data_IF_125907469676
#
_entry.id   IF_125907469676
#
_cell.length_a   1.000
_cell.length_b   1.000
_cell.length_c   1.000
_cell.angle_alpha   90.00
_cell.angle_beta   90.00
_cell.angle_gamma   90.00
#
_symmetry.space_group_name_H-M   'P 1'
#
loop_
_entity.id
_entity.type
_entity.pdbx_description
1 polymer ?
#
# COMPACT_ATOMS: atom_id res chain seq x y z
N UNK A 1 -34.51 1.25 -6.74
CA UNK A 1 -33.39 1.54 -5.41
C UNK A 1 -31.91 1.28 -6.63
N UNK A 2 -31.54 2.35 -6.76
CA UNK A 2 -30.38 2.35 -7.14
C UNK A 2 -28.91 1.94 -7.02
N UNK A 3 -28.65 0.60 -7.82
CA UNK A 3 -27.74 -0.53 -7.76
C UNK A 3 -27.39 0.06 -8.23
N UNK A 4 -26.59 1.33 -9.01
CA UNK A 4 -25.89 1.75 -10.18
C UNK A 4 -24.68 2.58 -9.76
N UNK A 5 -25.18 3.16 -8.43
CA UNK A 5 -23.51 4.23 -7.83
C UNK A 5 -22.81 3.94 -7.16
N UNK A 6 -22.61 3.08 -6.31
CA UNK A 6 -21.61 2.60 -5.80
C UNK A 6 -21.66 0.68 -5.34
N UNK A 7 -21.88 -0.09 -6.85
CA UNK A 7 -21.72 -1.43 -6.33
C UNK A 7 -20.74 -2.09 -5.51
N UNK A 8 -19.98 -1.61 -5.49
CA UNK A 8 -18.28 -2.69 -4.90
C UNK A 8 -18.63 -1.92 -3.39
N UNK A 9 -19.30 -0.94 -3.01
CA UNK A 9 -19.69 -0.72 -1.43
C UNK A 9 -20.94 -1.49 -1.11
N UNK A 10 -21.63 -2.33 -1.86
CA UNK A 10 -22.91 -3.24 -1.64
C UNK A 10 -22.48 -5.23 -1.77
N UNK A 11 -21.38 -5.22 -2.03
CA UNK A 11 -20.30 -6.54 -2.07
C UNK A 11 -20.11 -6.78 -0.65
N UNK A 12 -20.46 -7.75 0.28
CA UNK A 12 -19.78 -8.58 1.00
C UNK A 12 -19.22 -9.73 0.50
N UNK A 13 -17.67 -9.33 0.16
CA UNK A 13 -16.48 -9.75 -0.22
C UNK A 13 -16.50 -11.06 0.49
N UNK A 14 -16.48 -11.39 1.84
CA UNK A 14 -16.48 -12.46 2.40
C UNK A 14 -17.89 -13.73 2.58
N UNK A 15 -19.11 -12.92 2.17
CA UNK A 15 -20.29 -13.85 2.13
C UNK A 15 -20.44 -13.77 0.66
N UNK A 16 -19.60 -12.98 -0.42
CA UNK A 16 -19.49 -13.25 -1.38
C UNK A 16 -21.35 -13.10 -2.06
N UNK A 17 -21.85 -11.84 -1.60
CA UNK A 17 -22.82 -11.29 -1.99
C UNK A 17 -23.57 -10.08 -1.92
N UNK A 18 -24.38 -9.78 -2.70
CA UNK A 18 -25.23 -8.16 -2.23
C UNK A 18 -25.35 -7.90 -1.36
N UNK A 19 -25.46 -6.97 -1.09
CA UNK A 19 -26.08 -6.07 0.43
C UNK A 19 -26.91 -4.78 0.22
N UNK A 20 -27.88 -4.31 0.75
CA UNK A 20 -28.33 -2.86 0.74
C UNK A 20 -27.66 -1.94 1.68
N UNK A 21 -27.35 -1.25 0.81
CA UNK A 21 -26.22 -0.14 2.16
C UNK A 21 -27.46 0.56 3.15
N UNK A 22 -28.54 0.62 3.27
CA UNK A 22 -29.75 1.07 3.72
C UNK A 22 -30.16 0.16 5.04
N UNK A 23 -30.59 -1.04 4.97
CA UNK A 23 -30.87 -2.44 5.85
C UNK A 23 -30.30 -3.51 5.55
N UNK A 24 -29.64 -3.85 5.37
CA UNK A 24 -28.41 -4.80 5.07
C UNK A 24 -29.04 -6.00 4.42
N UNK A 25 -30.22 -5.24 4.13
CA UNK A 25 -30.70 -7.25 3.06
C UNK A 25 -30.41 -7.15 1.73
N UNK A 26 -30.86 -8.34 1.34
CA UNK A 26 -30.13 -8.84 -0.15
C UNK A 26 -31.15 -8.31 -1.09
N UNK A 27 -30.26 -7.86 -2.15
CA UNK A 27 -31.52 -7.06 -3.02
C UNK A 27 -32.16 -8.42 -4.31
N UNK A 28 -33.13 -8.37 -4.69
CA UNK A 28 -33.54 -9.28 -5.39
C UNK A 28 -32.67 -8.96 -6.69
N UNK A 29 -31.99 -9.69 -7.63
CA UNK A 29 -31.53 -9.64 -8.84
C UNK A 29 -32.52 -9.94 -10.05
N UNK A 30 -33.38 -10.71 -9.38
CA UNK A 30 -34.85 -11.25 -10.53
C UNK A 30 -34.94 -10.25 -11.50
N UNK A 31 -35.08 -10.51 -12.91
CA UNK A 31 -35.71 -9.45 -13.92
C UNK A 31 -36.97 -8.64 -13.70
N UNK A 32 -38.14 -9.58 -13.37
CA UNK A 32 -39.10 -8.70 -12.93
C UNK A 32 -38.79 -7.60 -12.05
N UNK A 33 -37.82 -7.57 -11.50
CA UNK A 33 -37.72 -6.75 -10.04
C UNK A 33 -36.96 -5.12 -10.64
N UNK A 34 -36.86 -5.43 -11.22
CA UNK A 34 -35.46 -4.25 -12.29
C UNK A 34 -36.55 -3.46 -12.98
N UNK A 35 -35.84 -2.17 -13.29
CA UNK A 35 -36.31 -1.11 -13.64
C UNK A 35 -34.93 -0.26 -13.95
N UNK A 36 -35.03 0.44 -15.35
CA UNK A 36 -34.36 1.30 -15.83
C UNK A 36 -34.82 2.87 -15.60
N UNK A 37 -33.93 3.57 -14.88
CA UNK A 37 -34.22 4.57 -14.61
C UNK A 37 -33.42 5.55 -14.91
N UNK A 38 -34.19 6.90 -15.95
CA UNK A 38 -33.87 7.81 -16.64
C UNK A 38 -33.25 8.77 -15.75
N UNK A 39 -31.48 9.06 -15.41
CA UNK A 39 -31.20 9.99 -14.59
C UNK A 39 -31.13 11.56 -14.78
N UNK A 40 -31.52 11.65 -16.39
CA UNK A 40 -31.92 12.98 -16.26
C UNK A 40 -33.32 12.99 -16.90
N UNK A 41 -34.62 13.10 -16.63
CA UNK A 41 -35.56 12.66 -17.03
C UNK A 41 -36.19 14.16 -18.10
N UNK A 42 -35.64 15.04 -17.48
CA UNK A 42 -35.84 16.74 -18.03
C UNK A 42 -35.06 16.93 -19.44
N UNK A 43 -34.41 16.60 -19.96
CA UNK A 43 -33.34 16.92 -20.25
C UNK A 43 -33.72 16.02 -21.97
N UNK A 44 -33.98 16.81 -22.92
CA UNK A 44 -33.87 16.27 -24.24
C UNK A 44 -32.65 15.94 -24.81
N UNK A 45 -32.54 14.57 -25.11
CA UNK A 45 -31.11 13.88 -25.87
C UNK A 45 -31.44 13.54 -27.28
N UNK A 46 -30.14 13.76 -27.86
CA UNK A 46 -30.68 13.39 -29.42
C UNK A 46 -30.32 11.62 -29.30
N UNK A 47 -29.43 11.47 -28.48
CA UNK A 47 -29.28 9.78 -28.03
C UNK A 47 -29.47 9.50 -26.63
N UNK A 48 -29.73 8.08 -26.59
CA UNK A 48 -29.95 7.56 -25.17
C UNK A 48 -29.56 6.39 -24.99
N UNK A 49 -28.79 6.63 -24.23
CA UNK A 49 -27.17 5.33 -23.39
C UNK A 49 -27.72 4.88 -22.36
N UNK A 50 -27.77 3.49 -22.55
CA UNK A 50 -28.00 2.45 -21.42
C UNK A 50 -26.55 1.95 -21.15
N UNK A 51 -26.62 2.05 -19.05
CA UNK A 51 -25.60 1.44 -18.53
C UNK A 51 -26.49 0.42 -18.06
N UNK A 52 -24.86 -0.89 -18.37
CA UNK A 52 -25.73 -2.06 -17.62
C UNK A 52 -24.20 -3.10 -16.87
N UNK A 53 -24.44 -3.20 -15.28
CA UNK A 53 -23.63 -3.64 -14.99
C UNK A 53 -23.44 -5.26 -14.82
N UNK A 54 -22.25 -6.10 -14.82
CA UNK A 54 -22.00 -7.23 -14.27
C UNK A 54 -23.27 -7.61 -13.49
N UNK A 55 -23.72 -7.10 -12.34
CA UNK A 55 -24.81 -7.32 -11.45
C UNK A 55 -26.68 -7.60 -12.58
N UNK A 56 -26.28 -6.68 -13.47
CA UNK A 56 -27.62 -7.41 -13.99
C UNK A 56 -27.73 -8.32 -14.92
N UNK A 57 -26.45 -9.46 -15.29
CA UNK A 57 -26.82 -10.74 -15.76
C UNK A 57 -26.17 -11.51 -15.11
N UNK A 58 -27.57 -12.20 -13.66
CA UNK A 58 -26.92 -13.23 -13.00
C UNK A 58 -26.62 -14.52 -13.09
N UNK A 59 -27.21 -15.13 -13.95
CA UNK A 59 -27.01 -16.21 -14.57
C UNK A 59 -25.20 -16.19 -15.68
N UNK A 60 -25.28 -15.31 -16.11
CA UNK A 60 -23.66 -15.25 -16.94
C UNK A 60 -22.82 -14.83 -15.81
N UNK A 61 -22.76 -13.74 -15.33
CA UNK A 61 -21.72 -13.02 -13.88
C UNK A 61 -21.92 -13.38 -12.51
N UNK A 62 -21.81 -14.09 -12.33
CA UNK A 62 -22.11 -14.59 -10.66
C UNK A 62 -21.39 -13.56 -9.83
N UNK A 63 -21.42 -13.13 -8.49
CA UNK A 63 -20.56 -12.28 -7.19
C UNK A 63 -19.23 -13.27 -7.26
N UNK A 64 -19.24 -15.01 -6.92
CA UNK A 64 -18.22 -15.79 -6.86
C UNK A 64 -17.17 -15.50 -8.22
N UNK A 65 -17.87 -15.32 -9.24
CA UNK A 65 -16.75 -15.23 -10.53
C UNK A 65 -16.08 -14.14 -10.34
N UNK A 66 -17.02 -13.18 -10.14
CA UNK A 66 -16.48 -11.76 -9.94
C UNK A 66 -15.27 -11.63 -8.93
N UNK A 67 -15.63 -12.17 -7.57
CA UNK A 67 -14.33 -11.93 -6.85
C UNK A 67 -13.01 -12.62 -7.47
N UNK A 68 -12.93 -14.31 -7.54
CA UNK A 68 -12.22 -14.39 -8.83
C UNK A 68 -11.75 -13.55 -9.51
N UNK A 69 -12.48 -12.82 -10.29
CA UNK A 69 -11.60 -12.35 -11.42
C UNK A 69 -11.39 -10.92 -11.00
N UNK A 70 -11.00 -10.96 -9.60
CA UNK A 70 -9.93 -9.25 -9.08
C UNK A 70 -8.58 -9.98 -9.14
N UNK A 71 -8.33 -11.19 -9.19
CA UNK A 71 -6.80 -11.19 -8.72
C UNK A 71 -6.05 -11.64 -10.50
N UNK A 72 -6.84 -11.58 -11.28
CA UNK A 72 -6.43 -11.08 -12.92
C UNK A 72 -6.19 -9.58 -13.19
N UNK A 73 -6.67 -8.89 -11.95
CA UNK A 73 -6.65 -7.32 -12.53
C UNK A 73 -4.97 -6.87 -11.95
N UNK A 74 -4.01 -5.99 -12.37
CA UNK A 74 -3.24 -5.23 -11.71
C UNK A 74 -3.53 -4.65 -10.50
N UNK A 75 -4.77 -3.73 -10.56
CA UNK A 75 -5.02 -2.69 -9.61
C UNK A 75 -6.56 -2.82 -9.77
N UNK A 76 -6.45 -2.17 -8.49
CA UNK A 76 -8.27 -2.42 -7.98
C UNK A 76 -8.99 -1.27 -9.13
N UNK A 77 -8.25 -0.72 -9.18
CA UNK A 77 -9.40 0.60 -10.63
C UNK A 77 -9.21 -0.21 -12.03
N UNK A 78 -8.41 -0.83 -12.33
CA UNK A 78 -8.60 -1.75 -13.48
C UNK A 78 -9.63 -3.11 -13.46
N UNK A 79 -9.57 -3.66 -12.14
CA UNK A 79 -10.81 -4.14 -12.17
C UNK A 79 -12.20 -3.74 -12.07
N UNK A 80 -12.47 -2.63 -11.17
CA UNK A 80 -13.36 -1.56 -11.39
C UNK A 80 -14.28 -1.29 -12.76
N UNK A 81 -12.88 -0.51 -13.53
CA UNK A 81 -12.94 -0.52 -14.76
C UNK A 81 -13.49 -1.51 -15.64
N UNK A 82 -12.85 -2.86 -15.87
CA UNK A 82 -13.01 -3.71 -16.58
C UNK A 82 -13.90 -4.68 -16.47
N UNK A 83 -14.05 -5.25 -15.17
CA UNK A 83 -15.10 -6.27 -14.29
C UNK A 83 -16.33 -5.28 -14.60
N UNK A 84 -16.73 -4.50 -13.70
CA UNK A 84 -17.35 -3.94 -13.15
C UNK A 84 -18.52 -2.84 -14.23
N UNK A 85 -17.29 -2.29 -15.08
CA UNK A 85 -17.70 -1.49 -16.13
C UNK A 85 -18.16 0.30 -15.55
N UNK A 86 -17.49 0.22 -14.28
CA UNK A 86 -17.34 1.60 -13.70
C UNK A 86 -16.49 2.45 -13.64
N UNK A 87 -16.53 3.44 -13.79
CA UNK A 87 -15.40 4.59 -13.72
C UNK A 87 -14.88 4.76 -12.37
N UNK A 88 -13.19 4.08 -12.17
CA UNK A 88 -12.61 4.32 -10.79
C UNK A 88 -11.87 5.38 -11.91
N UNK A 89 -11.82 6.39 -10.71
CA UNK A 89 -10.78 7.52 -11.18
C UNK A 89 -9.37 7.27 -10.61
N UNK A 90 -8.80 6.39 -11.47
CA UNK A 90 -7.23 6.36 -11.74
C UNK A 90 -6.22 7.38 -11.50
N UNK A 91 -7.11 8.22 -12.32
CA UNK A 91 -6.31 10.01 -12.59
C UNK A 91 -6.40 10.93 -11.48
N UNK A 92 -7.11 10.59 -10.32
CA UNK A 92 -7.43 11.70 -8.93
C UNK A 92 -6.49 11.02 -8.32
N UNK A 93 -5.78 10.07 -8.42
CA UNK A 93 -5.21 9.51 -7.03
C UNK A 93 -3.95 10.45 -6.52
N UNK A 94 -3.54 11.35 -6.96
CA UNK A 94 -2.94 12.46 -6.27
C UNK A 94 -3.02 13.09 -5.15
N UNK A 95 -2.59 13.08 -4.00
CA UNK A 95 -2.86 13.86 -2.65
C UNK A 95 -2.46 15.21 -2.90
N UNK A 96 -3.78 15.61 -2.23
CA UNK A 96 -3.41 17.23 -2.13
C UNK A 96 -2.65 18.12 -0.46
N UNK A 97 -2.71 18.68 -0.53
CA UNK A 97 -1.84 19.63 0.65
C UNK A 97 -3.25 19.61 2.28
N UNK A 98 -4.58 19.61 1.47
CA UNK A 98 -5.48 19.41 2.55
C UNK A 98 -5.31 17.81 3.14
N UNK A 99 -5.06 16.79 2.19
CA UNK A 99 -5.13 15.31 2.16
C UNK A 99 -3.85 14.83 3.69
N UNK A 100 -2.86 15.32 3.33
CA UNK A 100 -1.48 15.75 4.10
C UNK A 100 -1.91 16.12 5.93
N UNK A 101 -2.13 17.61 5.58
CA UNK A 101 -2.42 18.22 6.73
C UNK A 101 -3.48 17.81 7.79
N UNK A 102 -4.32 16.82 7.14
CA UNK A 102 -5.52 16.05 7.65
C UNK A 102 -5.20 15.04 8.37
N UNK A 103 -3.97 14.65 8.04
CA UNK A 103 -3.51 12.83 8.97
C UNK A 103 -2.12 13.67 9.87
N UNK A 104 -2.15 15.22 9.91
CA UNK A 104 -1.04 15.63 10.53
C UNK A 104 -1.60 15.35 12.46
N UNK A 105 -0.76 14.67 12.95
CA UNK A 105 -1.09 14.22 14.24
C UNK A 105 -0.43 14.71 15.48
N UNK A 106 -0.89 15.47 16.61
CA UNK A 106 0.15 15.44 17.76
C UNK A 106 0.40 14.15 18.69
N UNK A 107 1.65 13.69 18.75
CA UNK A 107 1.82 11.79 19.06
C UNK A 107 2.65 11.67 20.34
N UNK A 108 2.01 11.52 21.39
CA UNK A 108 3.14 11.39 22.60
C UNK A 108 4.31 10.90 22.42
N UNK A 109 5.23 11.50 22.78
CA UNK A 109 6.82 10.79 22.13
C UNK A 109 7.07 9.51 22.93
N UNK A 110 6.33 9.33 23.75
CA UNK A 110 7.09 7.75 24.65
C UNK A 110 6.27 6.47 24.66
N UNK A 111 6.90 5.86 23.81
CA UNK A 111 5.64 4.70 23.61
C UNK A 111 6.93 3.63 23.47
N UNK A 112 6.13 2.46 24.72
CA UNK A 112 6.98 0.93 24.86
C UNK A 112 6.83 0.14 24.39
N UNK A 113 5.70 0.62 23.42
CA UNK A 113 5.58 -0.52 21.70
C UNK A 113 6.66 -0.45 20.95
N UNK A 114 6.45 -1.01 20.39
CA UNK A 114 7.78 -1.77 19.30
C UNK A 114 6.83 -0.76 17.75
N UNK A 115 8.04 -0.72 17.21
CA UNK A 115 7.93 0.22 15.71
C UNK A 115 8.71 -0.97 14.49
N UNK A 116 7.90 -0.57 13.34
CA UNK A 116 9.35 -0.61 12.07
C UNK A 116 9.74 0.71 11.49
N UNK A 117 10.53 0.63 10.57
CA UNK A 117 11.17 1.56 10.00
C UNK A 117 11.31 1.30 8.83
N UNK A 118 11.46 1.89 7.83
CA UNK A 118 11.50 2.35 6.25
C UNK A 118 12.35 3.37 6.13
N UNK A 119 12.88 2.74 5.23
CA UNK A 119 14.71 3.60 4.54
C UNK A 119 14.68 3.65 3.20
N UNK A 120 14.70 4.22 2.86
CA UNK A 120 14.98 4.88 1.13
C UNK A 120 16.82 4.95 1.21
N UNK A 121 17.04 4.74 0.00
CA UNK A 121 19.02 4.68 0.15
C UNK A 121 19.18 5.59 -1.07
N UNK A 122 19.92 6.49 -0.81
CA UNK A 122 20.73 7.32 -1.63
C UNK A 122 21.58 7.93 -1.00
N UNK A 123 22.48 8.97 -1.91
CA UNK A 123 23.48 9.89 -1.02
C UNK A 123 23.20 10.10 0.03
N UNK A 124 21.72 10.77 -0.09
CA UNK A 124 20.71 11.18 0.93
C UNK A 124 19.85 10.34 1.29
N UNK A 125 19.97 9.32 2.38
CA UNK A 125 19.03 8.51 2.92
C UNK A 125 18.28 9.02 3.63
N UNK A 126 16.73 8.74 3.11
CA UNK A 126 15.26 9.30 3.99
C UNK A 126 15.12 7.96 5.23
N UNK A 127 14.57 8.33 6.34
CA UNK A 127 14.59 7.67 7.32
C UNK A 127 12.95 7.20 7.88
N UNK A 128 11.74 6.72 7.77
CA UNK A 128 11.03 7.03 8.70
C UNK A 128 10.68 5.99 9.80
N UNK A 129 10.07 6.09 11.05
CA UNK A 129 9.77 5.13 12.15
C UNK A 129 7.98 5.25 12.20
N UNK A 130 7.52 3.96 12.36
CA UNK A 130 6.08 4.21 12.54
C UNK A 130 5.55 2.85 13.46
N UNK A 131 4.53 2.59 13.35
CA UNK A 131 3.48 1.44 13.92
C UNK A 131 2.22 1.46 13.58
N UNK A 132 1.49 0.50 13.74
CA UNK A 132 0.22 0.76 13.50
C UNK A 132 -0.50 0.57 15.04
N UNK A 133 -1.46 1.50 14.72
CA UNK A 133 -2.31 1.66 16.40
C UNK A 133 -3.61 0.50 15.98
N UNK A 134 -3.90 0.41 17.32
CA UNK A 134 -5.24 -0.07 18.30
C UNK A 134 -6.04 -0.67 16.80
N UNK A 135 -6.39 0.82 16.12
CA UNK A 135 -7.07 1.20 15.39
C UNK A 135 -7.01 0.91 14.19
N UNK A 136 -5.62 0.11 13.87
CA UNK A 136 -4.79 -0.28 12.49
C UNK A 136 -4.58 1.33 11.35
N UNK A 137 -4.30 2.10 12.02
CA UNK A 137 -3.95 3.38 11.25
C UNK A 137 -2.88 3.19 11.37
N UNK A 138 -1.45 3.54 10.57
CA UNK A 138 -0.22 3.80 10.30
C UNK A 138 -0.15 4.96 10.80
N UNK A 139 0.96 4.98 12.44
CA UNK A 139 1.35 6.37 12.91
C UNK A 139 2.80 6.42 12.37
N UNK A 140 3.05 7.30 11.99
CA UNK A 140 4.46 7.62 11.89
C UNK A 140 4.81 8.74 13.16
N UNK A 141 5.67 8.07 13.63
CA UNK A 141 6.11 8.75 14.81
C UNK A 141 7.97 9.93 14.61
N UNK A 142 8.26 9.42 13.64
CA UNK A 142 9.99 9.89 13.36
C UNK A 142 10.21 9.80 12.17
N UNK A 143 10.95 10.81 11.02
CA UNK A 143 11.16 10.85 10.07
C UNK A 143 12.32 12.22 10.18
N UNK A 144 13.50 11.26 8.94
CA UNK A 144 14.65 12.08 9.21
C UNK A 144 15.46 11.87 7.49
N UNK A 145 16.34 12.40 7.46
CA UNK A 145 17.57 12.71 6.43
C UNK A 145 18.81 12.17 7.25
N UNK A 146 19.54 11.02 6.65
CA UNK A 146 20.98 11.20 6.97
C UNK A 146 21.77 11.02 5.53
N UNK A 147 23.10 10.91 5.80
CA UNK A 147 24.26 10.93 4.73
C UNK A 147 24.61 9.05 4.70
N UNK A 148 24.31 8.62 3.04
CA UNK A 148 24.96 7.41 3.17
C UNK A 148 25.96 6.59 4.09
N UNK A 149 26.94 7.61 4.33
CA UNK A 149 28.48 6.83 5.14
C UNK A 149 27.70 7.09 6.43
N UNK A 150 26.84 7.71 7.17
CA UNK A 150 26.43 7.71 8.61
C UNK A 150 25.19 6.41 8.83
N UNK A 151 24.98 6.30 7.42
CA UNK A 151 23.44 5.16 7.69
C UNK A 151 23.30 4.05 8.24
N UNK A 152 24.25 2.82 8.57
CA UNK A 152 24.64 1.93 9.51
C UNK A 152 24.84 2.39 10.59
N UNK A 153 25.29 3.26 11.31
CA UNK A 153 25.21 3.63 12.82
C UNK A 153 23.84 4.33 13.17
N UNK A 154 23.26 5.55 11.93
CA UNK A 154 22.33 5.95 12.17
C UNK A 154 20.90 4.93 12.60
N UNK A 155 20.79 3.92 11.33
CA UNK A 155 19.55 3.30 12.14
C UNK A 155 20.18 2.31 13.34
N UNK A 156 21.17 2.00 13.52
CA UNK A 156 21.16 1.31 15.06
C UNK A 156 20.82 2.29 16.00
N UNK A 157 21.35 3.56 16.12
CA UNK A 157 20.83 4.42 16.99
C UNK A 157 19.23 4.93 17.04
N UNK A 158 18.23 4.65 16.31
CA UNK A 158 17.16 5.09 15.56
C UNK A 158 16.42 3.63 16.44
N UNK A 159 17.29 2.67 16.13
CA UNK A 159 16.54 1.55 16.01
C UNK A 159 16.59 0.93 17.67
N UNK A 160 17.14 1.62 18.68
CA UNK A 160 17.45 1.16 19.82
C UNK A 160 16.64 2.34 20.59
N UNK A 161 16.59 3.68 20.05
CA UNK A 161 15.70 5.03 20.76
C UNK A 161 14.60 4.49 20.25
N UNK A 162 14.23 3.82 19.21
CA UNK A 162 12.47 3.76 18.91
C UNK A 162 12.07 1.95 19.06
N UNK A 163 12.95 1.16 19.58
CA UNK A 163 12.56 0.25 19.72
C UNK A 163 11.82 -0.91 18.55
N UNK A 164 12.65 -0.33 17.69
CA UNK A 164 12.77 -1.10 15.96
C UNK A 164 12.59 -2.56 16.25
N UNK A 165 11.69 -3.08 15.42
CA UNK A 165 11.57 -4.58 15.98
C UNK A 165 11.92 -4.94 13.83
N UNK A 166 11.21 -4.36 13.12
CA UNK A 166 11.22 -4.97 11.69
C UNK A 166 11.61 -3.53 10.91
N UNK A 167 12.68 -3.66 10.23
CA UNK A 167 13.57 -3.09 8.92
C UNK A 167 13.18 -3.17 7.73
N UNK A 168 12.54 -2.42 6.51
CA UNK A 168 12.78 -2.46 5.36
C UNK A 168 13.72 -1.41 4.61
N UNK A 169 14.44 -1.57 4.27
CA UNK A 169 15.12 -0.79 3.80
C UNK A 169 15.62 -0.85 1.74
N UNK A 170 15.88 -0.03 1.52
CA UNK A 170 15.82 -0.23 -0.56
C UNK A 170 17.19 -0.68 -0.49
N UNK A 171 16.99 -1.89 -1.26
CA UNK A 171 18.42 -2.57 -1.61
C UNK A 171 19.08 -2.15 -2.31
N UNK A 172 19.01 -1.28 -3.31
CA UNK A 172 19.65 -0.60 -4.46
C UNK A 172 19.62 0.84 -4.25
N UNK A 173 20.95 1.82 -4.95
CA UNK A 173 22.10 0.82 -5.50
C UNK A 173 23.27 0.20 -4.45
N UNK A 174 22.62 0.46 -3.21
CA UNK A 174 24.11 -0.26 -2.33
C UNK A 174 23.93 -1.25 -1.27
N UNK A 175 24.04 -1.96 -2.39
CA UNK A 175 22.97 -3.73 -2.05
C UNK A 175 23.78 -4.06 -0.82
N UNK A 176 25.84 -4.15 -1.31
CA UNK A 176 26.40 -4.26 -0.11
C UNK A 176 26.89 -4.26 1.38
N UNK A 177 25.96 -2.88 1.76
CA UNK A 177 25.94 -1.89 2.60
C UNK A 177 24.42 -2.88 3.41
N UNK A 178 23.84 -3.26 2.50
CA UNK A 178 22.17 -3.63 3.27
C UNK A 178 22.93 -5.36 3.69
N UNK A 179 23.41 -5.93 2.73
CA UNK A 179 23.88 -7.45 3.28
C UNK A 179 24.61 -7.19 4.65
N UNK A 180 25.76 -6.34 4.70
CA UNK A 180 26.49 -6.14 6.60
C UNK A 180 25.53 -5.83 7.13
N UNK A 181 24.46 -5.00 7.01
CA UNK A 181 23.87 -4.68 7.69
C UNK A 181 22.53 -5.94 8.27
N UNK A 182 22.13 -6.72 7.51
CA UNK A 182 21.62 -7.69 7.20
C UNK A 182 21.98 -9.41 7.75
N UNK A 183 23.41 -9.26 8.14
CA UNK A 183 24.23 -9.98 8.76
C UNK A 183 24.68 -9.35 10.15
N UNK A 184 24.21 -8.66 10.77
CA UNK A 184 23.89 -7.71 12.17
C UNK A 184 22.52 -8.22 12.45
N UNK A 185 21.66 -7.82 11.62
CA UNK A 185 20.14 -7.85 12.01
C UNK A 185 19.59 -8.59 11.29
N UNK A 186 18.70 -9.79 11.36
CA UNK A 186 18.20 -10.75 11.18
C UNK A 186 16.57 -9.98 10.70
N UNK A 187 15.94 -9.59 11.19
CA UNK A 187 15.04 -8.38 10.83
C UNK A 187 14.97 -7.37 10.10
N UNK A 188 16.23 -7.31 9.33
CA UNK A 188 16.37 -6.17 8.39
C UNK A 188 16.02 -6.85 7.24
N UNK A 189 14.94 -6.22 6.14
CA UNK A 189 14.56 -6.78 4.75
C UNK A 189 15.23 -5.94 3.75
N UNK A 190 16.25 -6.36 2.96
CA UNK A 190 16.39 -5.28 1.71
C UNK A 190 14.53 -5.61 0.63
N UNK A 191 14.47 -4.50 0.73
CA UNK A 191 13.25 -4.00 -0.24
C UNK A 191 13.69 -3.83 -1.59
N UNK A 192 13.06 -4.63 -2.92
CA UNK A 192 13.52 -5.15 -4.24
C UNK A 192 11.68 -5.01 -4.90
N UNK A 193 11.49 -3.95 -6.04
CA UNK A 193 10.41 -4.06 -6.61
C UNK A 193 10.26 -5.14 -7.57
N UNK A 194 9.49 -5.97 -7.54
CA UNK A 194 9.09 -7.29 -8.18
C UNK A 194 8.88 -6.36 -9.49
N UNK A 195 9.62 -7.19 -10.44
CA UNK A 195 9.51 -7.24 -11.72
C UNK A 195 8.37 -8.13 -12.37
N UNK A 196 7.87 -8.83 -11.95
CA UNK A 196 6.83 -10.09 -12.17
C UNK A 196 5.32 -9.83 -11.03
N UNK A 197 4.35 -9.70 -11.60
CA UNK A 197 3.38 -9.83 -10.76
C UNK A 197 3.02 -10.52 -9.59
N UNK A 198 3.07 -10.42 -8.18
CA UNK A 198 2.61 -10.83 -7.19
C UNK A 198 1.24 -10.89 -7.07
N UNK A 199 0.87 -12.41 -6.11
CA UNK A 199 -0.48 -12.17 -5.85
C UNK A 199 -1.15 -11.24 -4.39
N UNK A 200 0.18 -10.61 -3.73
CA UNK A 200 0.22 -10.12 -2.53
C UNK A 200 1.24 -8.54 -3.27
N UNK A 201 0.83 -7.79 -2.66
CA UNK A 201 1.53 -6.16 -2.58
C UNK A 201 2.97 -6.29 -2.05
N UNK A 202 3.11 -7.46 -1.48
CA UNK A 202 4.91 -7.90 -0.74
C UNK A 202 4.83 -9.28 -0.86
N UNK A 203 5.86 -9.72 -1.17
CA UNK A 203 6.73 -11.19 -0.66
C UNK A 203 7.49 -11.36 -0.02
N UNK A 204 7.88 -12.06 0.70
CA UNK A 204 9.20 -12.20 1.42
C UNK A 204 9.89 -13.52 1.22
N UNK A 205 11.24 -13.43 0.51
CA UNK A 205 12.43 -14.25 0.04
C UNK A 205 13.32 -14.24 0.60
N UNK A 206 13.92 -15.32 1.19
CA UNK A 206 15.16 -15.78 1.66
C UNK A 206 16.37 -15.95 0.63
N UNK A 207 17.37 -15.90 0.27
CA UNK A 207 18.76 -15.87 -0.61
C UNK A 207 19.88 -16.72 0.03
N UNK A 208 20.23 -17.32 -0.94
CA UNK A 208 21.08 -17.90 -0.05
C UNK A 208 22.45 -17.10 -0.03
N UNK A 209 22.87 -16.98 0.91
CA UNK A 209 24.12 -16.41 1.49
C UNK A 209 24.90 -16.37 0.00
N UNK A 210 25.48 -17.49 -0.11
CA UNK A 210 26.49 -17.83 -0.99
C UNK A 210 25.95 -17.69 -2.86
N UNK A 211 25.03 -17.95 -2.94
CA UNK A 211 24.40 -16.94 -4.18
C UNK A 211 24.32 -15.76 -3.97
N UNK A 212 23.85 -15.03 -3.14
CA UNK A 212 23.69 -13.60 -3.29
C UNK A 212 24.72 -12.75 -3.80
N UNK A 213 25.97 -13.27 -3.29
CA UNK A 213 27.67 -12.71 -4.11
C UNK A 213 27.60 -11.26 -3.76
N UNK A 214 26.57 -10.57 -2.89
CA UNK A 214 26.79 -9.39 -2.59
C UNK A 214 25.59 -8.35 -3.62
N UNK A 215 25.25 -9.34 -4.76
CA UNK A 215 24.16 -8.74 -5.48
C UNK A 215 22.89 -8.51 -4.91
N UNK A 216 22.50 -9.32 -4.39
CA UNK A 216 21.02 -9.20 -3.87
C UNK A 216 20.77 -9.93 -2.04
N UNK A 217 19.88 -8.38 -1.52
CA UNK A 217 19.79 -8.90 -0.29
C UNK A 217 19.21 -10.11 0.11
N UNK A 218 19.96 -10.77 1.62
CA UNK A 218 19.80 -12.05 2.13
C UNK A 218 18.40 -12.09 2.37
N UNK A 219 17.28 -11.86 3.23
CA UNK A 219 16.76 -11.18 3.44
C UNK A 219 15.77 -10.07 2.19
N UNK A 220 14.89 -10.74 1.69
CA UNK A 220 14.12 -9.63 0.42
C UNK A 220 12.72 -9.70 1.08
N UNK A 221 12.41 -8.56 1.02
CA UNK A 221 10.99 -8.01 0.47
C UNK A 221 10.55 -7.59 -0.80
N UNK A 222 10.28 -8.95 -1.32
CA UNK A 222 9.57 -8.51 -2.76
C UNK A 222 8.12 -7.33 -3.12
N UNK A 223 8.30 -6.35 -3.42
CA UNK A 223 6.94 -5.07 -3.81
C UNK A 223 6.74 -4.94 -4.78
N UNK A 224 5.51 -4.96 -4.97
CA UNK A 224 4.64 -4.60 -6.32
C UNK A 224 4.57 -2.50 -6.06
N UNK A 225 5.69 -2.21 -6.37
CA UNK A 225 5.90 -0.71 -6.39
C UNK A 225 4.12 -0.20 -6.19
N UNK A 226 3.11 0.04 -7.71
CA UNK A 226 2.79 0.62 -7.87
C UNK A 226 1.38 0.60 -6.99
N UNK A 227 0.88 -1.13 -6.41
CA UNK A 227 -0.18 -1.28 -5.30
C UNK A 227 0.67 -0.81 -4.50
N UNK A 228 1.60 -0.91 -3.91
CA UNK A 228 2.20 -0.09 -2.52
C UNK A 228 1.45 1.46 -1.95
N UNK A 229 2.29 1.92 -3.08
CA UNK A 229 2.13 3.05 -3.51
C UNK A 229 0.59 3.15 -3.75
N UNK A 230 -0.15 2.26 -4.16
CA UNK A 230 -1.83 2.71 -3.79
C UNK A 230 -2.10 2.68 -2.76
N UNK A 231 -1.88 1.93 -1.88
CA UNK A 231 -2.40 1.36 -0.29
C UNK A 231 -2.27 2.52 0.00
N UNK A 232 -0.47 3.00 -0.22
CA UNK A 232 -0.20 4.66 1.02
C UNK A 232 -1.06 5.41 0.58
N UNK A 233 -1.72 5.39 -0.48
CA UNK A 233 -2.45 7.15 -1.02
C UNK A 233 -3.77 6.49 -0.33
N UNK A 234 -4.27 5.62 -0.54
CA UNK A 234 -5.72 5.44 0.48
C UNK A 234 -5.31 5.17 1.54
N UNK A 235 -4.39 5.92 2.53
CA UNK A 235 -4.03 5.78 3.89
C UNK A 235 -4.10 7.18 4.36
N UNK A 236 -3.77 7.59 3.33
CA UNK A 236 -3.94 9.32 3.37
C UNK A 236 -5.55 9.57 2.85
N UNK A 237 -6.05 9.20 2.13
CA UNK A 237 -7.61 9.93 1.76
C UNK A 237 -8.50 9.39 2.85
N UNK A 238 -8.40 8.01 2.85
CA UNK A 238 -9.03 7.66 3.99
C UNK A 238 -9.05 7.86 5.75
N UNK A 239 -7.51 8.58 5.70
CA UNK A 239 -7.16 9.06 7.42
C UNK A 239 -6.93 8.07 8.01
N UNK A 240 -6.35 6.91 7.62
CA UNK A 240 -5.90 5.43 7.82
C UNK A 240 -4.24 6.00 8.15
N UNK A 241 -3.79 6.87 7.92
CA UNK A 241 -1.94 7.21 8.39
C UNK A 241 -2.37 8.82 9.17
N UNK A 242 -1.49 8.44 10.12
CA UNK A 242 -1.03 9.79 11.56
C UNK A 242 0.08 9.98 11.30
N UNK A 243 0.90 11.52 10.95
CA UNK A 243 2.15 11.66 11.37
C UNK A 243 2.42 12.95 12.19
N UNK A 244 3.67 12.61 13.29
CA UNK A 244 4.35 13.54 14.07
C UNK A 244 5.24 14.50 13.15
N UNK A 245 4.82 15.76 13.37
CA UNK A 245 5.16 16.49 12.88
C UNK A 245 6.87 17.00 13.98
N UNK A 246 8.53 16.48 12.71
CA UNK A 246 9.28 17.40 13.28
C UNK A 246 9.65 18.47 13.64
N UNK A 247 8.75 19.35 13.15
CA UNK A 247 9.29 21.29 13.41
C UNK A 247 10.16 21.41 12.76
N UNK A 248 10.72 20.61 11.63
CA UNK A 248 11.88 21.18 11.01
C UNK A 248 11.68 21.37 9.75
N UNK A 249 12.43 21.44 8.77
CA UNK A 249 12.22 21.68 7.10
C UNK A 249 11.65 20.04 6.68
N UNK A 250 12.02 18.69 7.59
CA UNK A 250 11.61 17.60 7.12
C UNK A 250 10.08 17.25 6.71
N UNK A 251 9.35 17.95 7.58
CA UNK A 251 8.45 17.89 7.37
C UNK A 251 7.61 18.69 6.06
N UNK A 252 8.27 20.06 5.84
CA UNK A 252 7.95 20.14 4.23
C UNK A 252 8.21 19.38 3.18
N UNK A 253 9.80 18.64 3.58
CA UNK A 253 10.08 17.98 2.22
C UNK A 253 9.22 16.07 2.34
N UNK A 254 8.86 16.17 3.97
CA UNK A 254 7.66 15.21 3.52
C UNK A 254 6.34 15.14 3.22
N UNK A 255 5.76 16.54 2.99
CA UNK A 255 4.81 17.05 1.91
C UNK A 255 5.01 17.02 0.98
N UNK A 256 6.30 17.97 0.45
CA UNK A 256 6.57 17.81 -1.01
C UNK A 256 6.80 16.83 -1.83
N UNK A 257 7.66 15.37 -1.09
CA UNK A 257 7.49 13.95 -1.61
C UNK A 257 6.33 13.16 -1.65
N UNK A 258 5.02 13.42 -1.02
CA UNK A 258 4.26 13.09 -1.50
C UNK A 258 3.22 13.64 -2.44
N UNK A 259 3.27 15.01 -2.54
CA UNK A 259 2.44 15.49 -3.40
C UNK A 259 2.86 15.63 -5.08
N UNK A 260 4.55 15.38 -5.35
CA UNK A 260 4.95 14.77 -6.32
C UNK A 260 4.41 13.49 -7.04
N UNK A 261 4.07 12.95 -6.20
CA UNK A 261 3.61 11.38 -6.88
C UNK A 261 2.53 11.84 -7.57
N UNK A 262 2.41 11.54 -9.02
CA UNK A 262 0.98 11.24 -9.88
C UNK A 262 1.18 10.43 -10.42
N UNK A 263 -0.32 9.30 -10.34
CA UNK A 263 -0.78 8.13 -11.48
C UNK A 263 -0.51 8.83 -12.57
N UNK A 264 -0.03 7.91 -13.63
CA UNK A 264 0.20 8.17 -14.94
C UNK A 264 -0.39 7.28 -16.01
N UNK A 265 -0.96 7.45 -17.23
CA UNK A 265 -1.01 6.29 -17.82
C UNK A 265 0.32 6.15 -18.65
N UNK A 266 0.81 4.88 -18.64
CA UNK A 266 2.15 5.10 -19.56
C UNK A 266 2.19 3.76 -21.07
N UNK A 267 2.66 3.75 -21.95
CA UNK A 267 2.58 2.02 -22.80
C UNK A 267 3.49 1.11 -21.88
N UNK A 268 3.34 0.12 -21.66
CA UNK A 268 4.79 -0.84 -21.12
C UNK A 268 5.11 -1.48 -22.64
N UNK A 269 6.30 -2.13 -22.03
CA UNK A 269 7.09 -2.94 -23.32
C UNK A 269 6.62 -3.96 -24.24
N UNK A 270 5.05 -4.11 -24.15
CA UNK A 270 3.87 -4.50 -25.03
C UNK A 270 3.04 -3.77 -25.50
N UNK A 271 3.72 -2.25 -25.61
CA UNK A 271 2.49 -1.56 -25.93
C UNK A 271 0.96 -1.79 -25.11
N UNK A 272 0.55 -2.30 -23.80
CA UNK A 272 -0.22 -2.22 -23.57
C UNK A 272 -0.57 -0.79 -22.36
N UNK A 273 -1.54 -0.25 -22.32
CA UNK A 273 -1.89 0.96 -21.59
C UNK A 273 -1.43 0.15 -19.83
N UNK A 274 -0.64 0.84 -19.13
CA UNK A 274 -0.53 0.51 -17.84
C UNK A 274 -0.48 1.78 -16.94
N UNK A 275 -1.23 1.81 -15.64
CA UNK A 275 -0.85 2.95 -14.81
C UNK A 275 -0.08 2.76 -13.79
N UNK A 276 0.87 3.68 -13.98
CA UNK A 276 2.06 3.66 -12.82
C UNK A 276 1.97 5.16 -12.03
N UNK A 277 2.81 4.98 -11.00
CA UNK A 277 3.02 6.13 -10.44
C UNK A 277 4.45 6.99 -10.52
N UNK A 278 4.49 8.02 -10.73
CA UNK A 278 5.74 8.95 -11.33
C UNK A 278 5.82 10.02 -10.61
N UNK A 279 6.94 10.63 -10.51
CA UNK A 279 7.38 11.81 -10.01
C UNK A 279 7.23 12.61 -10.72
N UNK A 280 6.76 13.99 -10.62
CA UNK A 280 7.09 14.87 -11.77
C UNK A 280 8.51 15.37 -12.19
N UNK A 281 9.02 16.07 -13.40
CA UNK A 281 10.07 15.58 -13.45
C UNK A 281 11.01 16.89 -12.87
N UNK A 282 11.27 17.47 -12.06
CA UNK A 282 11.81 18.01 -10.82
C UNK A 282 11.28 17.70 -9.96
N UNK A 283 10.70 16.88 -9.53
CA UNK A 283 10.57 16.17 -7.98
C UNK A 283 10.69 15.57 -7.69
N UNK A 284 10.78 15.27 -6.12
CA UNK A 284 11.52 14.16 -5.14
C UNK A 284 10.78 12.97 -5.06
N UNK A 285 11.01 12.30 -4.87
CA UNK A 285 9.70 11.01 -4.12
C UNK A 285 10.30 10.34 -3.08
N UNK A 286 11.45 10.60 -2.51
CA UNK A 286 12.36 9.58 -1.69
C UNK A 286 11.48 9.33 -0.33
N UNK A 287 10.79 10.06 -0.15
CA UNK A 287 9.47 10.16 1.25
C UNK A 287 8.63 9.08 0.99
N UNK A 288 8.12 9.30 -0.10
CA UNK A 288 7.05 8.21 -0.71
C UNK A 288 7.48 7.20 -0.72
N UNK A 289 8.93 6.59 -0.95
CA UNK A 289 9.28 5.26 -0.85
C UNK A 289 9.91 4.94 0.04
N UNK A 290 10.34 5.96 1.04
CA UNK A 290 10.37 5.36 2.75
C UNK A 290 9.01 5.15 3.27
N UNK A 291 8.10 5.40 2.84
CA UNK A 291 6.49 5.52 3.67
C UNK A 291 6.13 4.25 2.75
N UNK A 292 6.50 4.00 1.90
CA UNK A 292 6.24 2.94 1.10
C UNK A 292 6.79 1.55 1.91
N UNK A 293 8.16 1.25 2.10
CA UNK A 293 9.36 1.07 3.18
C UNK A 293 8.83 0.41 4.62
N UNK A 294 7.88 1.22 5.15
CA UNK A 294 7.69 1.37 6.27
C UNK A 294 6.03 0.78 6.51
N UNK A 295 5.41 1.29 5.28
CA UNK A 295 4.46 0.19 5.12
C UNK A 295 4.19 -1.54 5.01
N UNK A 296 5.25 -1.63 4.62
CA UNK A 296 5.64 -3.03 4.08
C UNK A 296 6.03 -3.66 5.67
N UNK A 297 6.89 -2.84 6.23
CA UNK A 297 7.58 -3.39 7.38
C UNK A 297 6.35 -3.03 8.64
N UNK A 298 5.61 -2.29 8.48
CA UNK A 298 4.90 -2.29 9.63
C UNK A 298 4.01 -2.98 9.32
N UNK A 299 3.42 -3.99 8.31
CA UNK A 299 2.57 -5.48 7.86
C UNK A 299 3.39 -6.38 8.13
N UNK A 300 4.49 -6.46 8.13
CA UNK A 300 5.68 -7.63 8.67
C UNK A 300 5.17 -7.72 9.88
N UNK A 301 5.41 -6.74 10.85
CA UNK A 301 5.54 -6.74 12.04
C UNK A 301 4.29 -7.36 12.74
N UNK A 302 3.03 -6.81 11.97
CA UNK A 302 1.79 -7.50 12.38
C UNK A 302 1.62 -8.62 12.39
N UNK A 303 1.93 -9.71 11.32
CA UNK A 303 1.99 -10.99 10.66
C UNK A 303 2.76 -11.27 11.80
N UNK A 304 4.68 -11.24 12.25
CA UNK A 304 4.90 -11.24 13.14
C UNK A 304 4.65 -11.67 14.79
N UNK A 305 3.96 -10.32 14.83
CA UNK A 305 3.02 -10.96 16.32
C UNK A 305 1.92 -11.65 16.25
N UNK A 306 1.32 -12.04 15.45
CA UNK A 306 0.16 -12.71 15.43
C UNK A 306 0.20 -14.11 15.64
N UNK A 307 1.82 -14.60 15.21
CA UNK A 307 2.21 -16.37 15.08
C UNK A 307 2.88 -16.10 16.33
N UNK A 308 3.05 -15.58 16.95
CA UNK A 308 3.78 -15.40 18.75
C UNK A 308 2.33 -15.84 19.60
N UNK A 309 2.22 -17.16 20.24
CA UNK A 309 1.62 -17.58 21.10
C UNK A 309 1.81 -17.10 22.48
N UNK A 310 1.25 -16.43 23.31
CA UNK A 310 1.62 -15.67 24.57
C UNK A 310 1.92 -16.46 25.49
N UNK A 311 3.47 -17.04 25.26
CA UNK A 311 4.14 -17.66 26.01
C UNK A 311 5.57 -17.19 26.16
N UNK A 312 6.13 -16.59 27.26
CA UNK A 312 7.17 -15.80 27.43
C UNK A 312 8.22 -16.46 26.88
N UNK A 313 8.93 -16.92 26.02
CA UNK A 313 10.22 -17.33 25.49
C UNK A 313 10.34 -16.40 24.36
N UNK A 314 11.65 -16.38 24.46
CA UNK A 314 12.33 -15.73 23.50
C UNK A 314 12.00 -15.71 21.82
N UNK A 315 11.80 -14.42 21.07
CA UNK A 315 10.98 -14.28 19.93
C UNK A 315 12.28 -14.42 18.49
N UNK A 316 13.15 -15.21 18.80
CA UNK A 316 14.56 -15.11 17.66
C UNK A 316 14.83 -16.70 17.48
N UNK A 317 13.85 -17.42 17.45
CA UNK A 317 14.00 -18.80 17.11
C UNK A 317 13.14 -19.67 15.98
N UNK A 318 11.87 -19.38 15.59
CA UNK A 318 10.73 -19.30 15.22
C UNK A 318 10.62 -19.37 13.74
N UNK A 319 10.81 -18.18 12.96
CA UNK A 319 10.78 -17.95 11.81
C UNK A 319 11.31 -18.80 10.91
N UNK A 320 10.46 -19.98 11.18
CA UNK A 320 10.65 -21.19 9.65
C UNK A 320 9.79 -21.29 8.85
N UNK A 321 9.49 -20.22 7.62
CA UNK A 321 8.79 -20.68 6.97
C UNK A 321 9.30 -22.32 6.22
N UNK A 322 7.74 -22.60 6.29
CA UNK A 322 7.69 -24.01 5.59
C UNK A 322 7.41 -23.67 4.01
N UNK A 323 7.82 -24.24 3.33
CA UNK A 323 8.06 -24.28 2.05
C UNK A 323 6.17 -24.98 1.31
#
# INVERSE_FOLDING_TARGET
RDINKHNIDQLRWQEARLHCPSCDGEPSLAPEHRQWICENPNDQFEAVGYYVTPFEVPNVVTIPSLIQEITKYKTWAEFVNQALGETADAGNSQLVEEDIEACRATIPLASSELHAMGIDVGQTCHIAIGRRTQQGQLLVVHKEQCQLAKLAVRRRELAAKWRVLITVIDAFPETNLVHQMQRQDKNLYGGVYAQSRLLATYKIVMVDENKAEGKLPINQAQIMRDINFDEVMALYKNRALLWAPTGDHTDRLWSLHMLDMKRTQVFDKNQELVYTWQKSKEGNDHFMHTLGYLHVASQLMETASRDIPFSGVSLFSTLRVKH
#
